data_IF_585691958574
#
_entry.id   IF_585691958574
#
_cell.length_a   1.000
_cell.length_b   1.000
_cell.length_c   1.000
_cell.angle_alpha   90.00
_cell.angle_beta   90.00
_cell.angle_gamma   90.00
#
_symmetry.space_group_name_H-M   'P 1'
#
loop_
_entity.id
_entity.type
_entity.pdbx_description
1 polymer ?
#
# COMPACT_ATOMS: atom_id res chain seq x y z
N UNK A 1 68.15 -15.38 14.30
CA UNK A 1 67.44 -14.20 14.25
C UNK A 1 66.55 -14.50 12.86
N UNK A 2 65.05 -13.91 12.60
CA UNK A 2 64.79 -13.68 11.64
C UNK A 2 64.31 -14.27 10.73
N UNK A 3 63.07 -14.86 10.57
CA UNK A 3 62.16 -14.56 11.14
C UNK A 3 60.36 -15.57 9.86
N UNK A 4 60.13 -16.40 10.44
CA UNK A 4 58.85 -17.01 10.14
C UNK A 4 58.15 -15.98 9.84
N UNK A 5 57.23 -15.73 8.63
CA UNK A 5 56.10 -15.00 8.07
C UNK A 5 54.89 -15.74 8.80
N UNK A 6 54.55 -15.81 10.28
CA UNK A 6 53.26 -16.72 9.65
C UNK A 6 52.06 -15.57 8.68
N UNK A 7 51.84 -16.26 8.04
CA UNK A 7 50.53 -15.83 7.52
C UNK A 7 49.14 -15.51 7.72
N UNK A 8 48.56 -14.16 7.99
CA UNK A 8 47.97 -13.71 8.77
C UNK A 8 46.43 -14.92 8.62
N UNK A 9 45.97 -15.57 9.53
CA UNK A 9 44.79 -16.31 9.50
C UNK A 9 43.67 -15.51 8.98
N UNK A 10 43.45 -15.25 8.25
CA UNK A 10 42.03 -14.59 7.83
C UNK A 10 40.93 -14.99 8.14
N UNK A 11 40.53 -13.92 9.41
CA UNK A 11 39.46 -14.44 10.44
C UNK A 11 38.29 -14.64 9.64
N UNK A 12 37.69 -16.13 10.56
CA UNK A 12 36.43 -16.21 9.83
C UNK A 12 35.56 -15.15 10.12
N UNK A 13 34.80 -14.27 9.78
CA UNK A 13 34.05 -13.43 9.64
C UNK A 13 32.74 -15.04 10.27
N UNK A 14 32.56 -14.85 11.46
CA UNK A 14 31.23 -15.64 11.58
C UNK A 14 30.12 -15.08 11.46
N UNK A 15 29.77 -15.77 10.04
CA UNK A 15 28.17 -15.31 9.29
C UNK A 15 27.29 -15.48 9.97
N UNK A 16 26.93 -15.07 10.99
CA UNK A 16 25.97 -15.13 12.61
C UNK A 16 24.97 -15.43 11.01
N UNK A 17 24.55 -16.91 11.27
CA UNK A 17 23.51 -17.10 10.54
C UNK A 17 22.36 -16.37 11.61
N UNK A 18 21.80 -15.80 11.01
CA UNK A 18 20.43 -14.71 11.47
C UNK A 18 19.24 -15.75 10.94
N UNK A 19 18.45 -16.16 11.93
CA UNK A 19 17.01 -16.80 11.58
C UNK A 19 16.25 -15.76 11.34
N UNK A 20 15.56 -15.68 10.19
CA UNK A 20 14.86 -14.28 10.22
C UNK A 20 13.35 -14.30 11.07
N UNK A 21 13.04 -15.63 11.59
CA UNK A 21 12.09 -16.13 12.51
C UNK A 21 12.34 -15.65 13.65
N UNK A 22 12.88 -16.12 13.79
CA UNK A 22 13.54 -16.12 15.50
C UNK A 22 13.79 -14.67 16.01
N UNK A 23 14.80 -13.86 14.71
CA UNK A 23 15.41 -13.03 15.14
C UNK A 23 14.89 -11.39 14.51
N UNK A 24 13.44 -11.28 14.47
CA UNK A 24 12.97 -10.05 13.35
C UNK A 24 12.19 -8.78 15.10
N UNK A 25 12.13 -10.10 15.94
CA UNK A 25 11.71 -9.46 16.86
C UNK A 25 12.60 -8.19 17.52
N UNK A 26 14.08 -8.55 17.34
CA UNK A 26 14.87 -7.16 17.56
C UNK A 26 15.02 -6.27 16.57
N UNK A 27 14.37 -6.28 15.54
CA UNK A 27 14.15 -5.38 14.20
C UNK A 27 12.58 -5.01 14.01
N UNK A 28 12.11 -5.14 14.71
CA UNK A 28 10.45 -3.94 15.01
C UNK A 28 11.38 -3.40 15.79
N UNK A 29 10.24 -1.97 14.87
CA UNK A 29 9.89 -0.44 15.33
C UNK A 29 8.84 0.01 16.26
N UNK A 30 8.62 0.11 17.24
CA UNK A 30 7.39 0.47 18.41
C UNK A 30 7.03 2.16 17.67
N UNK A 31 5.65 1.80 17.15
CA UNK A 31 5.16 2.57 16.49
C UNK A 31 4.71 4.18 16.94
N UNK A 32 5.14 5.41 16.68
CA UNK A 32 4.31 6.68 17.31
C UNK A 32 2.86 6.32 17.10
N UNK A 33 2.18 6.40 17.88
CA UNK A 33 0.62 6.19 18.04
C UNK A 33 -0.27 7.25 17.25
N UNK A 34 0.15 8.53 17.98
CA UNK A 34 -0.06 9.47 17.32
C UNK A 34 0.62 9.98 16.02
N UNK A 35 1.62 9.59 15.51
CA UNK A 35 1.43 9.34 13.63
C UNK A 35 0.82 8.46 12.91
N UNK A 36 0.45 7.30 13.51
CA UNK A 36 -0.18 6.39 12.70
C UNK A 36 -1.34 6.46 13.12
N UNK A 37 -2.28 7.37 13.87
CA UNK A 37 -3.90 7.49 14.23
C UNK A 37 -4.18 7.71 12.94
N UNK A 38 -3.58 8.93 11.86
CA UNK A 38 -4.62 9.19 11.05
C UNK A 38 -4.38 7.81 9.95
N UNK A 39 -4.00 7.64 9.73
CA UNK A 39 -3.45 5.69 8.42
C UNK A 39 -4.02 4.78 9.62
N UNK A 40 -4.05 4.61 10.50
CA UNK A 40 -5.19 3.49 11.23
C UNK A 40 -6.61 3.76 10.71
N UNK A 41 -7.53 4.55 10.76
CA UNK A 41 -8.29 4.99 10.50
C UNK A 41 -8.54 5.22 8.99
N UNK A 42 -7.90 4.94 8.08
CA UNK A 42 -7.62 4.72 6.68
C UNK A 42 -8.23 2.93 6.43
N UNK A 43 -7.86 2.35 7.37
CA UNK A 43 -8.14 0.51 7.31
C UNK A 43 -8.99 0.39 8.52
N UNK A 44 -9.48 1.38 8.88
CA UNK A 44 -10.92 0.96 10.08
C UNK A 44 -10.34 0.30 11.35
N UNK A 45 -9.38 1.35 11.82
CA UNK A 45 -8.37 0.64 13.03
C UNK A 45 -8.30 1.77 13.84
N UNK A 46 -9.08 1.80 15.14
CA UNK A 46 -8.23 2.88 16.40
C UNK A 46 -7.14 2.74 16.70
N UNK A 47 -6.82 1.59 16.89
CA UNK A 47 -5.42 1.25 17.78
C UNK A 47 -4.79 -0.20 17.04
N UNK A 48 -3.28 -0.17 17.05
CA UNK A 48 -2.90 -0.88 16.47
C UNK A 48 -3.10 -2.39 16.60
N UNK A 49 -3.62 -2.24 18.20
CA UNK A 49 -3.43 -3.91 18.67
C UNK A 49 -4.94 -4.65 18.49
N UNK A 50 -5.76 -3.54 17.68
CA UNK A 50 -7.12 -4.21 16.71
C UNK A 50 -6.66 -5.15 15.53
N UNK A 51 -5.39 -4.74 15.19
CA UNK A 51 -4.71 -5.17 13.94
C UNK A 51 -4.47 -6.86 14.15
N UNK A 52 -5.00 -7.30 12.93
CA UNK A 52 -4.22 -8.86 13.12
C UNK A 52 -2.54 -8.80 13.55
N UNK A 53 -2.45 -9.31 14.47
CA UNK A 53 -1.15 -9.64 15.57
C UNK A 53 -0.40 -10.55 15.10
N UNK A 54 -0.81 -11.70 14.27
CA UNK A 54 0.12 -12.89 13.56
C UNK A 54 0.81 -12.05 12.98
N UNK A 55 2.08 -12.13 12.98
CA UNK A 55 3.07 -11.92 11.83
C UNK A 55 3.06 -12.47 10.39
N UNK A 56 2.64 -11.97 9.30
CA UNK A 56 2.93 -12.71 7.90
C UNK A 56 4.32 -12.88 8.13
N UNK A 57 5.11 -14.15 8.63
CA UNK A 57 6.02 -15.04 8.24
C UNK A 57 5.82 -15.51 6.65
N UNK A 58 6.45 -14.82 5.45
CA UNK A 58 6.84 -15.80 4.86
C UNK A 58 7.72 -16.98 4.67
N UNK A 59 7.61 -17.86 5.50
CA UNK A 59 8.64 -19.23 5.54
C UNK A 59 8.54 -20.48 5.15
N UNK A 60 8.34 -20.55 3.91
CA UNK A 60 7.82 -21.81 3.15
C UNK A 60 8.93 -22.46 2.16
N UNK A 61 9.03 -23.60 2.64
CA UNK A 61 10.59 -24.31 2.51
C UNK A 61 10.00 -24.37 0.48
N UNK A 62 11.25 -23.79 -0.24
CA UNK A 62 11.16 -23.95 -1.57
C UNK A 62 9.75 -24.10 -2.22
N UNK A 63 8.49 -23.31 -2.15
CA UNK A 63 7.76 -23.55 -3.25
C UNK A 63 7.37 -22.61 -4.17
N UNK A 64 8.46 -21.58 -4.32
CA UNK A 64 8.45 -20.26 -4.91
C UNK A 64 7.32 -19.33 -4.46
N UNK A 65 7.68 -18.12 -5.28
CA UNK A 65 7.04 -17.11 -5.16
C UNK A 65 5.23 -17.07 -4.64
N UNK A 66 5.09 -16.57 -3.40
CA UNK A 66 4.40 -16.39 -2.57
C UNK A 66 3.13 -15.23 -3.20
N UNK A 67 1.64 -15.87 -3.78
CA UNK A 67 0.97 -14.90 -4.15
C UNK A 67 0.10 -14.82 -3.34
N UNK A 68 -0.77 -13.76 -2.87
CA UNK A 68 -1.62 -13.45 -2.22
C UNK A 68 -2.72 -12.51 -3.36
N UNK A 69 -3.74 -13.36 -3.05
CA UNK A 69 -5.52 -13.21 -3.66
C UNK A 69 -6.76 -12.68 -2.83
N UNK A 70 -7.40 -11.68 -3.39
CA UNK A 70 -8.55 -11.04 -2.43
C UNK A 70 -9.92 -12.85 -2.85
N UNK A 71 -9.60 -12.91 -3.73
CA UNK A 71 -10.89 -13.96 -4.03
C UNK A 71 -10.04 -15.46 -4.03
N UNK A 72 -10.73 -16.44 -3.25
CA UNK A 72 -10.02 -17.33 -2.62
C UNK A 72 -9.34 -18.21 -4.20
N UNK A 73 -7.92 -18.70 -3.79
CA UNK A 73 -7.78 -19.98 -4.42
C UNK A 73 -6.18 -20.35 -3.07
N UNK A 74 -6.20 -21.02 -2.46
CA UNK A 74 -5.18 -21.16 -1.27
C UNK A 74 -4.06 -22.28 -1.86
N UNK A 75 -2.82 -21.82 -1.54
CA UNK A 75 -1.95 -22.76 -1.41
C UNK A 75 -2.09 -23.64 -0.06
N UNK A 76 -2.36 -24.80 -0.04
CA UNK A 76 -2.28 -25.05 1.50
C UNK A 76 -1.25 -24.66 2.69
N UNK A 77 -0.30 -24.52 2.34
CA UNK A 77 0.63 -24.11 3.24
C UNK A 77 0.48 -22.81 3.82
N UNK A 78 -0.18 -22.31 3.35
CA UNK A 78 -1.15 -20.57 3.94
C UNK A 78 -1.71 -20.41 5.00
N UNK A 79 -1.72 -19.93 6.05
CA UNK A 79 -2.56 -20.10 6.97
C UNK A 79 -3.80 -19.41 6.68
N UNK A 80 -5.37 -19.02 6.98
CA UNK A 80 -6.21 -18.58 6.57
C UNK A 80 -6.22 -17.11 6.65
N UNK A 81 -5.71 -16.24 5.37
CA UNK A 81 -5.40 -14.72 5.19
C UNK A 81 -6.79 -13.74 5.31
N UNK A 82 -7.77 -14.57 6.15
CA UNK A 82 -8.78 -13.92 5.38
C UNK A 82 -9.27 -12.57 6.93
N UNK A 83 -8.45 -12.79 7.88
CA UNK A 83 -8.44 -11.58 8.87
C UNK A 83 -7.68 -10.84 8.59
N UNK A 84 -6.71 -10.88 7.93
CA UNK A 84 -6.45 -9.80 7.31
C UNK A 84 -6.55 -9.20 6.02
N UNK A 85 -7.88 -9.32 5.54
CA UNK A 85 -8.52 -9.08 4.42
C UNK A 85 -9.32 -7.75 4.76
N UNK A 86 -9.58 -6.63 4.63
CA UNK A 86 -10.81 -5.23 5.21
C UNK A 86 -10.78 -4.23 3.78
N UNK A 87 -12.37 -4.27 3.92
CA UNK A 87 -12.96 -2.89 2.71
C UNK A 87 -11.71 -2.01 2.88
N UNK A 88 -11.70 -1.41 1.95
CA UNK A 88 -11.48 0.06 2.45
C UNK A 88 -12.12 1.36 3.25
N UNK A 89 -11.81 1.55 4.41
CA UNK A 89 -12.89 2.81 4.99
C UNK A 89 -12.24 4.36 4.37
N UNK A 90 -13.14 4.45 3.25
CA UNK A 90 -13.14 5.58 2.37
C UNK A 90 -14.53 6.01 2.59
N UNK A 91 -14.55 7.41 3.28
CA UNK A 91 -15.99 7.97 3.10
C UNK A 91 -15.66 9.79 2.32
N UNK A 92 -14.78 10.11 1.52
CA UNK A 92 -13.84 11.15 1.60
C UNK A 92 -13.32 10.98 0.32
N UNK A 93 -12.81 12.50 -0.77
CA UNK A 93 -11.84 12.08 -1.41
C UNK A 93 -10.42 12.55 -0.81
N UNK A 94 -10.42 12.83 -0.25
CA UNK A 94 -8.82 13.66 1.11
C UNK A 94 -8.76 12.01 1.33
N UNK A 95 -9.24 11.23 2.00
CA UNK A 95 -8.99 9.64 2.61
C UNK A 95 -8.81 8.98 1.23
N UNK A 96 -9.41 8.79 -0.11
CA UNK A 96 -9.23 8.35 -1.05
C UNK A 96 -8.26 8.80 -1.92
N UNK A 97 -6.97 9.92 -1.48
CA UNK A 97 -6.07 10.50 -1.89
C UNK A 97 -5.01 10.11 -0.90
N UNK A 98 -4.84 10.06 0.10
CA UNK A 98 -4.35 9.23 1.24
C UNK A 98 -4.14 8.09 1.22
N UNK A 99 -5.04 7.37 0.75
CA UNK A 99 -4.84 5.69 0.26
C UNK A 99 -3.55 5.47 -1.03
N UNK A 100 -3.99 6.51 -1.94
CA UNK A 100 -3.14 6.63 -2.67
C UNK A 100 -1.59 6.99 -3.47
N UNK A 101 -1.26 7.86 -1.93
CA UNK A 101 -0.18 8.77 -1.52
C UNK A 101 -0.42 10.28 -2.46
N UNK A 102 -1.26 10.99 -2.50
CA UNK A 102 -1.59 12.25 -2.80
C UNK A 102 -2.56 13.06 -2.03
N UNK A 103 -2.55 13.38 -0.63
CA UNK A 103 -3.53 14.23 -0.54
C UNK A 103 -3.39 15.50 -0.65
N UNK A 104 -4.72 16.07 -0.61
CA UNK A 104 -4.10 17.37 -0.60
C UNK A 104 -3.64 18.41 -0.64
N UNK A 105 -2.85 18.52 1.11
CA UNK A 105 -2.25 18.88 1.89
C UNK A 105 -0.86 18.74 1.28
N UNK A 106 -0.32 18.17 0.32
CA UNK A 106 0.76 17.79 0.09
C UNK A 106 0.70 18.49 -1.89
N UNK A 107 -0.20 18.20 -2.01
CA UNK A 107 -0.80 18.93 -3.42
C UNK A 107 -0.90 20.36 -3.33
N UNK A 108 -1.21 20.99 -2.43
CA UNK A 108 -0.96 22.50 -1.69
C UNK A 108 0.10 23.08 -1.90
N UNK A 109 1.39 22.18 -1.13
CA UNK A 109 2.49 23.32 -1.30
C UNK A 109 2.93 22.59 -2.52
N UNK A 110 2.74 21.74 -3.25
CA UNK A 110 3.19 21.86 -4.80
C UNK A 110 2.80 22.73 -5.47
N UNK A 111 1.58 23.12 -5.50
CA UNK A 111 0.64 23.75 -6.48
C UNK A 111 1.62 25.40 -6.29
N UNK A 112 2.26 25.41 -5.10
CA UNK A 112 3.06 26.70 -4.70
C UNK A 112 4.30 26.73 -5.03
N UNK A 113 5.24 25.80 -5.87
CA UNK A 113 6.19 24.89 -5.92
C UNK A 113 6.53 25.10 -7.48
N UNK A 114 5.54 24.89 -8.91
CA UNK A 114 5.47 25.15 -9.74
C UNK A 114 5.73 23.73 -10.70
N UNK A 115 5.51 22.75 -9.48
CA UNK A 115 5.28 21.37 -10.64
C UNK A 115 3.96 20.86 -10.85
N UNK A 116 4.28 21.38 -12.11
CA UNK A 116 3.35 20.43 -13.36
C UNK A 116 2.31 19.30 -12.84
N UNK A 117 1.16 19.20 -11.94
CA UNK A 117 0.21 17.92 -11.75
C UNK A 117 0.02 17.86 -13.07
N UNK A 118 0.54 16.83 -13.68
CA UNK A 118 -0.42 16.76 -14.93
C UNK A 118 -2.08 16.65 -15.10
N UNK A 119 -2.62 17.47 -15.30
CA UNK A 119 -3.67 17.54 -15.16
C UNK A 119 -4.23 17.17 -16.10
N UNK A 120 -5.43 16.27 -17.12
CA UNK A 120 -5.73 15.64 -17.88
C UNK A 120 -7.03 16.74 -18.42
N UNK A 121 -7.00 17.03 -19.72
CA UNK A 121 -8.05 18.12 -20.55
C UNK A 121 -9.24 17.17 -20.09
N UNK A 122 -10.38 17.42 -19.44
CA UNK A 122 -11.55 16.73 -19.41
C UNK A 122 -12.99 16.95 -20.45
N UNK A 123 -13.05 16.73 -21.34
CA UNK A 123 -14.05 17.35 -21.88
C UNK A 123 -15.76 17.03 -21.11
N UNK A 124 -15.98 18.42 -20.49
CA UNK A 124 -17.25 18.23 -19.46
C UNK A 124 -18.50 17.88 -19.93
N UNK A 125 -18.71 18.10 -21.59
CA UNK A 125 -19.97 17.81 -22.22
C UNK A 125 -20.32 16.38 -22.20
N UNK A 126 -19.08 15.40 -21.97
CA UNK A 126 -19.46 14.14 -21.87
C UNK A 126 -19.73 13.61 -20.59
N UNK A 127 -19.78 14.40 -19.86
CA UNK A 127 -20.12 14.14 -18.22
C UNK A 127 -21.23 14.18 -17.96
N UNK A 128 -22.30 13.55 -17.39
CA UNK A 128 -23.69 13.74 -16.87
C UNK A 128 -23.65 14.89 -15.39
N UNK A 129 -24.69 16.04 -16.16
CA UNK A 129 -24.47 17.38 -15.19
C UNK A 129 -25.40 16.56 -13.80
N UNK A 130 -26.32 15.55 -13.89
CA UNK A 130 -27.18 15.32 -13.02
C UNK A 130 -26.66 14.18 -11.80
N UNK A 131 -27.63 14.81 -10.82
CA UNK A 131 -26.98 14.45 -9.50
C UNK A 131 -26.85 12.98 -9.46
N UNK A 132 -27.91 12.11 -9.80
CA UNK A 132 -28.10 10.78 -9.84
C UNK A 132 -27.73 9.87 -11.42
N UNK A 133 -26.64 10.09 -11.69
CA UNK A 133 -26.20 8.92 -12.74
C UNK A 133 -25.41 7.91 -12.64
N UNK A 134 -25.51 7.10 -13.30
CA UNK A 134 -25.07 5.57 -13.06
C UNK A 134 -23.86 5.56 -14.28
N UNK A 135 -22.84 5.80 -13.49
CA UNK A 135 -21.48 6.17 -14.94
C UNK A 135 -21.34 4.42 -15.38
N UNK A 136 -21.72 3.54 -15.09
CA UNK A 136 -22.01 2.25 -15.33
C UNK A 136 -22.47 2.09 -16.76
N UNK A 137 -23.49 2.91 -16.84
CA UNK A 137 -24.10 2.77 -18.53
C UNK A 137 -23.33 3.99 -19.82
N UNK A 138 -22.30 5.02 -19.25
CA UNK A 138 -21.76 5.45 -20.16
C UNK A 138 -21.23 4.99 -21.39
N UNK A 139 -20.97 5.33 -22.40
CA UNK A 139 -20.48 5.29 -23.85
C UNK A 139 -19.06 5.85 -24.20
N UNK A 140 -18.25 5.26 -24.96
CA UNK A 140 -17.06 5.30 -24.55
C UNK A 140 -16.35 6.73 -24.51
N UNK A 141 -16.71 7.82 -25.25
CA UNK A 141 -16.24 9.21 -25.15
C UNK A 141 -16.56 9.43 -23.14
N UNK A 142 -17.84 9.44 -22.43
CA UNK A 142 -18.19 9.40 -21.33
C UNK A 142 -17.63 8.43 -20.22
N UNK A 143 -17.02 7.22 -20.71
CA UNK A 143 -16.13 6.74 -19.96
C UNK A 143 -14.54 6.92 -19.93
N UNK A 144 -14.43 7.80 -20.86
CA UNK A 144 -12.83 8.47 -21.14
C UNK A 144 -12.74 9.97 -20.44
N UNK A 145 -14.04 10.73 -20.40
CA UNK A 145 -13.85 11.86 -19.69
C UNK A 145 -13.96 12.05 -17.96
N UNK A 146 -15.04 10.20 -17.37
CA UNK A 146 -14.75 10.20 -16.20
C UNK A 146 -13.42 9.50 -16.12
N UNK A 147 -12.98 8.67 -16.66
CA UNK A 147 -11.50 8.40 -16.09
C UNK A 147 -10.35 9.46 -15.99
N UNK A 148 -10.46 10.47 -17.27
CA UNK A 148 -9.26 11.57 -16.85
C UNK A 148 -10.01 13.06 -15.78
N UNK A 149 -11.66 12.73 -15.57
CA UNK A 149 -11.92 13.36 -14.29
C UNK A 149 -11.25 12.68 -13.16
N UNK A 150 -11.78 11.44 -12.82
CA UNK A 150 -11.68 10.93 -11.74
C UNK A 150 -9.84 10.50 -11.24
N UNK A 151 -8.50 10.80 -12.36
CA UNK A 151 -7.48 11.08 -12.43
C UNK A 151 -6.99 12.44 -11.82
N UNK A 152 -7.94 13.40 -12.38
CA UNK A 152 -7.32 14.95 -12.05
C UNK A 152 -7.89 15.00 -10.74
N UNK A 153 -9.41 14.54 -10.29
CA UNK A 153 -9.45 14.49 -8.80
C UNK A 153 -8.71 14.07 -8.13
N UNK A 154 -7.78 12.76 -7.85
CA UNK A 154 -7.36 11.82 -7.02
C UNK A 154 -6.11 12.73 -7.31
N UNK A 155 -5.22 12.89 -8.20
CA UNK A 155 -3.70 13.04 -8.39
C UNK A 155 -3.80 15.05 -8.48
N UNK A 156 -4.91 15.71 -8.58
CA UNK A 156 -4.96 16.84 -8.66
C UNK A 156 -4.54 17.80 -7.74
N UNK A 157 -4.78 18.77 -7.34
CA UNK A 157 -5.27 19.84 -6.18
C UNK A 157 -6.88 19.76 -6.31
N UNK A 158 -7.67 20.07 -5.36
CA UNK A 158 -9.43 20.05 -5.39
C UNK A 158 -9.72 20.99 -4.23
N UNK A 159 -10.09 22.36 -4.59
CA UNK A 159 -10.96 23.10 -3.56
C UNK A 159 -12.19 22.43 -3.30
N UNK A 160 -12.39 22.79 -2.08
CA UNK A 160 -13.67 22.09 -1.28
C UNK A 160 -15.01 22.07 -2.20
N UNK A 161 -14.99 23.50 -2.32
CA UNK A 161 -16.11 24.12 -3.06
C UNK A 161 -16.38 23.88 -4.32
N UNK A 162 -15.54 23.28 -5.15
CA UNK A 162 -15.74 22.79 -6.37
C UNK A 162 -15.96 21.25 -6.47
N UNK A 163 -15.77 20.89 -4.99
CA UNK A 163 -15.80 19.37 -5.09
C UNK A 163 -17.72 19.17 -4.71
N UNK A 164 -18.35 20.22 -4.54
CA UNK A 164 -20.10 20.11 -4.33
C UNK A 164 -20.60 20.40 -5.75
N UNK A 165 -20.07 20.72 -6.68
CA UNK A 165 -20.18 21.10 -7.92
C UNK A 165 -20.67 20.37 -8.77
N UNK A 166 -22.01 19.72 -9.50
CA UNK A 166 -21.73 18.69 -10.62
C UNK A 166 -20.77 19.33 -11.75
N UNK A 167 -20.29 18.17 -12.27
CA UNK A 167 -20.35 17.33 -12.25
C UNK A 167 -19.13 16.31 -11.47
N UNK A 168 -18.32 17.43 -10.97
CA UNK A 168 -17.22 16.88 -9.97
C UNK A 168 -17.67 16.08 -8.65
N UNK A 169 -19.09 16.40 -8.17
CA UNK A 169 -19.30 15.05 -7.07
C UNK A 169 -20.01 14.11 -7.18
N UNK A 170 -20.72 14.20 -8.44
CA UNK A 170 -21.02 12.42 -8.69
C UNK A 170 -19.73 11.93 -8.96
N UNK A 171 -18.61 12.39 -9.59
CA UNK A 171 -17.39 11.49 -10.01
C UNK A 171 -16.75 11.41 -8.83
N UNK A 172 -17.28 12.35 -7.21
CA UNK A 172 -16.21 12.30 -6.32
C UNK A 172 -17.11 10.97 -5.50
N UNK A 173 -18.33 10.83 -5.88
CA UNK A 173 -19.03 9.70 -5.25
C UNK A 173 -19.37 8.48 -5.68
N UNK A 174 -19.27 8.53 -6.87
CA UNK A 174 -18.70 7.09 -7.75
C UNK A 174 -17.53 6.86 -7.24
N UNK A 175 -16.41 7.44 -7.21
CA UNK A 175 -15.02 7.34 -6.69
C UNK A 175 -14.73 6.31 -5.26
N UNK A 176 -15.89 7.03 -4.68
CA UNK A 176 -15.56 6.56 -3.19
C UNK A 176 -16.58 5.46 -2.60
N UNK A 177 -17.72 5.40 -3.75
CA UNK A 177 -18.27 4.18 -3.69
C UNK A 177 -17.73 2.90 -4.23
N UNK A 178 -16.71 3.28 -5.34
CA UNK A 178 -15.86 2.30 -5.94
C UNK A 178 -14.54 1.36 -5.45
N UNK A 179 -13.92 2.68 -4.43
CA UNK A 179 -13.28 2.37 -3.63
C UNK A 179 -13.72 1.54 -2.02
N UNK A 180 -14.47 1.51 -1.67
CA UNK A 180 -15.06 0.89 -0.20
C UNK A 180 -15.30 -0.48 -1.05
N UNK A 181 -15.40 -0.88 -2.34
CA UNK A 181 -16.07 -2.62 -2.44
C UNK A 181 -14.15 -3.07 -2.69
N UNK A 182 -13.11 -2.19 -2.66
CA UNK A 182 -11.67 -2.41 -2.79
C UNK A 182 -11.06 -3.52 -1.67
N UNK A 183 -10.59 -4.85 -1.51
CA UNK A 183 -9.81 -5.61 -0.61
C UNK A 183 -8.45 -4.46 -0.48
N UNK A 184 -8.28 -4.30 0.62
CA UNK A 184 -7.01 -4.23 1.48
C UNK A 184 -6.15 -5.19 1.91
N UNK A 185 -5.41 -5.21 2.33
CA UNK A 185 -4.46 -6.38 3.12
C UNK A 185 -3.89 -5.29 4.47
N UNK A 186 -3.87 -6.08 5.18
CA UNK A 186 -3.84 -5.60 6.54
C UNK A 186 -3.38 -6.12 7.64
N UNK A 187 -1.84 -5.98 8.20
CA UNK A 187 -1.28 -7.40 9.50
C UNK A 187 -0.55 -5.99 9.91
N UNK A 188 -0.13 -6.47 11.79
CA UNK A 188 0.85 -5.76 12.06
C UNK A 188 2.43 -5.91 11.45
N UNK A 189 2.72 -6.55 10.65
CA UNK A 189 4.08 -7.06 10.44
C UNK A 189 4.41 -8.27 9.08
N UNK A 190 4.76 -7.78 8.20
CA UNK A 190 5.49 -8.57 6.88
C UNK A 190 7.27 -9.07 7.47
N UNK A 191 7.51 -10.00 6.91
CA UNK A 191 8.90 -10.31 7.04
C UNK A 191 8.82 -11.35 5.84
N UNK A 192 9.50 -10.69 4.98
CA UNK A 192 10.30 -11.40 4.36
C UNK A 192 11.57 -12.33 4.23
N UNK A 193 11.81 -13.59 3.77
CA UNK A 193 13.29 -13.79 4.67
C UNK A 193 14.03 -14.34 2.82
N UNK A 194 15.19 -14.06 3.05
CA UNK A 194 16.19 -14.45 1.67
C UNK A 194 15.94 -15.34 0.99
N UNK A 195 15.74 -15.40 -0.20
CA UNK A 195 15.32 -15.84 -1.19
C UNK A 195 13.97 -15.59 -1.62
N UNK A 196 12.87 -15.46 -0.87
CA UNK A 196 11.38 -15.17 -0.96
C UNK A 196 11.06 -14.29 -1.32
N UNK A 197 10.01 -14.31 -2.09
CA UNK A 197 9.99 -13.51 -3.23
C UNK A 197 7.76 -13.66 -2.56
N UNK A 198 7.49 -12.03 -1.86
CA UNK A 198 5.75 -11.89 -1.47
C UNK A 198 4.85 -11.22 -2.48
N UNK A 199 4.21 -11.47 -3.36
CA UNK A 199 3.44 -10.98 -4.49
C UNK A 199 2.15 -10.87 -3.76
N UNK A 200 1.76 -9.38 -3.96
CA UNK A 200 0.70 -8.74 -2.96
C UNK A 200 -0.29 -8.83 -4.62
N UNK A 201 -1.34 -9.48 -4.99
CA UNK A 201 -1.78 -9.29 -6.54
C UNK A 201 -3.72 -8.85 -5.93
N UNK A 202 -4.28 -7.90 -6.77
CA UNK A 202 -5.63 -7.92 -6.34
C UNK A 202 -6.09 -7.00 -5.26
N UNK A 203 -4.94 -6.81 -4.48
CA UNK A 203 -5.29 -5.40 -3.06
C UNK A 203 -5.26 -4.24 -4.23
N UNK A 204 -6.02 -3.40 -3.15
CA UNK A 204 -6.38 -2.05 -3.65
C UNK A 204 -4.55 -1.45 -3.25
N UNK A 205 -4.81 -1.62 -1.38
CA UNK A 205 -3.73 -1.33 -0.50
C UNK A 205 -3.07 -2.15 0.33
N UNK A 206 -2.26 -2.21 1.03
CA UNK A 206 -1.56 -2.95 1.99
C UNK A 206 -1.10 -1.92 2.92
N UNK A 207 -1.49 -2.35 4.29
CA UNK A 207 -0.88 -1.60 5.21
C UNK A 207 -0.07 -2.78 6.05
N UNK A 208 0.93 -2.01 6.48
CA UNK A 208 2.13 -2.58 7.51
C UNK A 208 2.26 -1.96 8.59
N UNK A 209 2.73 -2.37 10.13
CA UNK A 209 3.13 -1.30 10.97
C UNK A 209 4.61 -1.78 10.67
N UNK A 210 5.31 -2.85 10.11
CA UNK A 210 6.56 -2.85 10.61
C UNK A 210 6.96 -3.95 8.84
N UNK A 211 7.36 -3.66 8.12
CA UNK A 211 8.18 -4.21 6.91
C UNK A 211 9.27 -4.82 7.31
N UNK A 212 9.85 -5.81 7.36
CA UNK A 212 11.20 -6.36 7.70
C UNK A 212 11.48 -7.48 6.41
N UNK A 213 12.41 -6.84 5.47
CA UNK A 213 13.27 -7.53 4.70
C UNK A 213 14.66 -8.08 4.49
N UNK A 214 15.07 -9.56 4.62
CA UNK A 214 16.16 -10.24 4.76
C UNK A 214 16.68 -10.50 4.00
N UNK A 215 18.16 -10.23 3.73
CA UNK A 215 18.85 -10.32 2.32
C UNK A 215 18.33 -10.20 0.70
N UNK A 216 18.23 -10.93 -0.40
CA UNK A 216 17.66 -10.59 -1.40
C UNK A 216 15.71 -10.97 -1.34
N UNK A 217 15.54 -11.09 -0.54
CA UNK A 217 13.85 -10.91 -0.43
C UNK A 217 13.44 -10.24 -1.29
N UNK A 218 12.23 -10.19 -1.37
CA UNK A 218 11.27 -9.17 -2.45
C UNK A 218 9.90 -9.18 -2.18
N UNK A 219 9.48 -7.93 -2.03
CA UNK A 219 8.26 -7.77 -2.03
C UNK A 219 7.73 -6.65 -3.60
N UNK A 220 6.86 -7.85 -4.73
CA UNK A 220 6.19 -7.19 -5.48
C UNK A 220 5.09 -7.09 -5.42
N UNK A 221 4.48 -6.35 -6.08
CA UNK A 221 2.64 -5.66 -5.88
C UNK A 221 2.43 -5.86 -7.66
N UNK A 222 1.12 -6.39 -7.78
CA UNK A 222 0.71 -5.76 -9.27
C UNK A 222 -0.09 -4.37 -8.97
N UNK A 223 -0.21 -3.94 -10.40
CA UNK A 223 -1.19 -2.87 -11.25
C UNK A 223 -1.15 -2.17 -9.63
N UNK A 224 -0.80 -0.68 -9.51
CA UNK A 224 -1.02 0.59 -8.83
C UNK A 224 -1.57 0.41 -7.65
N UNK A 225 -1.14 -1.01 -7.00
CA UNK A 225 -1.42 -1.01 -5.75
C UNK A 225 -0.29 -0.01 -4.62
N UNK A 226 -0.43 0.45 -3.38
CA UNK A 226 0.58 0.78 -2.82
C UNK A 226 0.59 0.24 -1.39
N UNK A 227 1.63 0.07 -0.95
CA UNK A 227 2.23 -0.27 0.40
C UNK A 227 2.29 0.63 1.29
N UNK A 228 2.22 0.84 2.54
CA UNK A 228 1.81 1.78 3.62
C UNK A 228 2.59 1.17 4.81
N UNK A 229 3.60 1.53 5.07
CA UNK A 229 4.66 1.08 6.41
C UNK A 229 4.94 2.33 7.36
N UNK A 230 5.14 1.86 8.55
CA UNK A 230 5.50 3.11 9.64
C UNK A 230 7.02 2.93 9.06
N UNK A 231 7.05 1.72 9.24
CA UNK A 231 8.92 1.35 9.15
C UNK A 231 8.93 -0.08 8.21
N UNK A 232 10.05 0.62 7.53
CA UNK A 232 10.27 -0.63 6.25
C UNK A 232 12.28 -0.69 7.17
N UNK A 233 12.71 -2.15 6.48
CA UNK A 233 14.26 -2.44 7.59
C UNK A 233 14.64 -3.29 6.36
N UNK A 234 15.59 -3.32 5.65
CA UNK A 234 15.98 -4.05 5.06
C UNK A 234 17.29 -4.80 5.63
N UNK A 235 17.69 -6.09 6.01
CA UNK A 235 18.59 -6.28 7.10
C UNK A 235 19.63 -7.67 5.87
N UNK A 236 20.50 -7.29 6.10
CA UNK A 236 21.69 -7.85 5.39
C UNK A 236 21.40 -8.97 6.15
N UNK A 237 22.03 -10.24 5.47
CA UNK A 237 22.28 -11.65 5.56
C UNK A 237 23.29 -12.47 5.04
#
# INVERSE_FOLDING_TARGET
MNAKKKAPVRGRTDIVKVDPVKDYKQHIMKPDLKKLAGKLKLFGFDRVEEMPQMPLICRLKKIGPVILHPKQTFDPHIGEIREFIRPVTCDSLQKLKALVGTPNEVLARERKMRASTNIRKVQMQHLPAEAKFKFTSLDAPGRIALHDMAHNLLHGYVEEERMQRQPYKAVVDYMIGKARELPTFVAQELIVCPGETVFFNGFAAMFFVNVIVYGDGQIKMANNSKLHAYHIKHVPV
#
